data_IF_930716429753
#
_entry.id   IF_930716429753
#
_cell.length_a   1.000
_cell.length_b   1.000
_cell.length_c   1.000
_cell.angle_alpha   90.00
_cell.angle_beta   90.00
_cell.angle_gamma   90.00
#
_symmetry.space_group_name_H-M   'P 1'
#
loop_
_entity.id
_entity.type
_entity.pdbx_description
1 polymer ?
#
# COMPACT_ATOMS: atom_id res chain seq x y z
N UNK A 1 9.02 2.48 12.23
CA UNK A 1 8.54 3.37 11.60
C UNK A 1 6.84 2.56 10.80
N UNK A 2 5.90 2.67 10.90
CA UNK A 2 4.53 2.58 9.96
C UNK A 2 4.55 2.91 8.56
N UNK A 3 3.67 2.02 7.78
CA UNK A 3 4.00 2.62 6.30
C UNK A 3 2.07 2.16 6.48
N UNK A 4 1.12 3.29 5.88
CA UNK A 4 -0.15 3.02 5.55
C UNK A 4 -0.20 3.12 4.19
N UNK A 5 -1.64 1.89 4.03
CA UNK A 5 -1.56 1.99 2.20
C UNK A 5 -2.81 1.76 2.11
N UNK A 6 -3.28 2.56 1.24
CA UNK A 6 -4.76 2.51 0.89
C UNK A 6 -5.41 1.58 -1.01
N UNK A 7 -5.94 0.82 -0.33
CA UNK A 7 -6.36 -0.15 -1.27
C UNK A 7 -7.36 0.54 -2.24
N UNK A 8 -8.24 -0.07 -3.54
CA UNK A 8 -8.53 0.03 -4.38
C UNK A 8 -8.97 1.71 -4.65
N UNK A 9 -7.71 2.56 -4.63
CA UNK A 9 -7.70 4.47 -4.52
C UNK A 9 -7.84 4.43 -6.04
N UNK A 10 -7.71 4.09 -7.52
CA UNK A 10 -7.58 4.27 -8.64
C UNK A 10 -9.05 3.21 -8.90
N UNK A 11 -9.73 3.87 -9.93
CA UNK A 11 -10.97 3.40 -10.30
C UNK A 11 -10.78 2.15 -11.59
N UNK A 12 -9.68 2.37 -12.65
CA UNK A 12 -9.51 1.33 -13.79
C UNK A 12 -8.51 0.11 -13.13
N UNK A 13 -7.81 0.45 -11.65
CA UNK A 13 -7.44 -0.63 -11.27
C UNK A 13 -8.09 -1.60 -10.25
N UNK A 14 -9.39 -0.68 -10.10
CA UNK A 14 -10.48 -1.20 -8.81
C UNK A 14 -11.23 -2.56 -9.90
N UNK A 15 -11.92 -1.78 -11.09
CA UNK A 15 -12.09 -2.13 -12.76
C UNK A 15 -11.50 -3.76 -13.13
N UNK A 16 -9.99 -3.57 -13.11
CA UNK A 16 -8.75 -4.47 -13.56
C UNK A 16 -9.01 -5.88 -12.52
N UNK A 17 -9.05 -5.68 -10.81
CA UNK A 17 -9.47 -6.67 -10.00
C UNK A 17 -10.80 -7.19 -9.95
N UNK A 18 -11.94 -6.59 -10.76
CA UNK A 18 -13.25 -7.09 -10.76
C UNK A 18 -14.02 -6.75 -9.50
N UNK A 19 -13.47 -5.62 -8.83
CA UNK A 19 -13.99 -4.93 -7.49
C UNK A 19 -14.84 -4.38 -7.28
N UNK A 20 -15.38 -3.89 -6.97
CA UNK A 20 -16.54 -2.71 -6.95
C UNK A 20 -15.52 -1.39 -5.95
N UNK A 21 -15.16 -0.43 -6.27
CA UNK A 21 -14.96 0.86 -5.78
C UNK A 21 -16.04 0.77 -4.40
N UNK A 22 -14.59 0.85 -3.14
CA UNK A 22 -15.20 1.04 -1.82
C UNK A 22 -15.92 2.34 -1.46
N UNK A 23 -16.86 2.62 -0.57
CA UNK A 23 -17.15 3.78 -0.10
C UNK A 23 -16.34 4.05 0.45
N UNK A 24 -15.57 3.79 1.52
CA UNK A 24 -14.52 4.04 2.36
C UNK A 24 -13.15 3.73 1.95
N UNK A 25 -11.72 4.64 2.34
CA UNK A 25 -10.49 3.78 1.53
C UNK A 25 -10.59 2.63 2.34
N UNK A 26 -9.92 1.50 1.74
CA UNK A 26 -9.21 0.50 2.57
C UNK A 26 -8.04 0.69 3.05
N UNK A 27 -7.77 0.44 4.18
CA UNK A 27 -6.61 0.33 4.67
C UNK A 27 -5.68 -1.02 5.18
N UNK A 28 -4.16 -1.12 5.19
CA UNK A 28 -3.57 -1.98 5.58
C UNK A 28 -2.51 -1.59 5.37
N UNK A 29 -1.28 -2.29 6.21
CA UNK A 29 -0.56 -1.79 6.91
C UNK A 29 0.63 -2.45 6.42
N UNK A 30 2.01 -1.66 6.01
CA UNK A 30 3.23 -2.26 5.93
C UNK A 30 3.86 -2.10 6.96
N UNK A 31 5.32 -2.84 7.50
CA UNK A 31 6.05 -2.35 8.41
C UNK A 31 7.48 -1.77 7.85
N UNK A 32 8.03 -1.36 8.62
CA UNK A 32 9.55 -0.63 8.31
C UNK A 32 10.06 -1.98 7.96
N UNK A 33 10.31 -3.14 8.34
CA UNK A 33 11.13 -3.78 7.85
C UNK A 33 10.91 -4.28 5.87
N UNK A 34 9.62 -4.02 5.86
CA UNK A 34 9.20 -3.67 3.83
C UNK A 34 10.12 -3.13 3.19
N UNK A 35 10.63 -2.04 3.71
CA UNK A 35 11.03 -0.83 2.87
C UNK A 35 12.67 -1.62 2.51
N UNK A 36 12.89 -1.58 1.11
CA UNK A 36 13.92 -2.24 0.45
C UNK A 36 15.18 -0.88 0.69
N UNK A 37 16.40 -1.43 0.94
CA UNK A 37 17.83 -0.71 1.12
C UNK A 37 18.58 -0.96 -0.39
N UNK A 38 19.16 0.24 -0.60
CA UNK A 38 20.01 0.10 -1.23
C UNK A 38 21.15 -0.84 -1.31
N UNK A 39 21.53 -1.25 0.01
CA UNK A 39 22.64 -2.52 0.13
C UNK A 39 22.03 -3.45 -0.32
N UNK A 40 21.01 -4.18 -0.35
CA UNK A 40 20.56 -4.85 -0.44
C UNK A 40 19.85 -5.54 -2.10
N UNK A 41 20.18 -6.73 -2.28
CA UNK A 41 19.76 -7.13 -3.45
C UNK A 41 18.06 -7.15 -3.72
N UNK A 42 17.53 -7.41 -4.32
CA UNK A 42 15.93 -7.34 -4.80
C UNK A 42 15.96 -9.00 -4.73
N UNK A 43 15.54 -10.28 -4.43
CA UNK A 43 15.12 -11.23 -4.93
C UNK A 43 13.41 -12.02 -4.65
N UNK A 44 13.06 -12.59 -6.05
CA UNK A 44 11.66 -12.65 -5.86
C UNK A 44 11.39 -13.64 -5.29
N UNK A 45 10.54 -13.46 -3.87
CA UNK A 45 10.06 -14.32 -2.46
C UNK A 45 9.46 -16.05 -3.32
N UNK A 46 10.46 -17.09 -2.55
CA UNK A 46 9.88 -18.06 -2.34
C UNK A 46 8.76 -18.27 -2.42
N UNK A 47 7.98 -17.69 -1.64
CA UNK A 47 6.59 -18.16 -0.90
C UNK A 47 5.47 -17.87 -2.26
N UNK A 48 5.95 -17.00 -3.30
CA UNK A 48 4.73 -16.71 -4.19
C UNK A 48 5.05 -17.21 -5.08
N UNK A 49 4.40 -17.44 -6.51
CA UNK A 49 4.51 -17.76 -7.66
C UNK A 49 3.80 -16.23 -8.23
N UNK A 50 3.32 -15.36 -7.89
CA UNK A 50 2.98 -14.54 -8.71
C UNK A 50 3.15 -13.04 -8.39
N UNK A 51 4.05 -12.36 -7.92
CA UNK A 51 4.47 -11.24 -7.59
C UNK A 51 4.30 -10.20 -8.38
N UNK A 52 3.16 -9.43 -8.08
CA UNK A 52 2.77 -8.00 -8.27
C UNK A 52 3.47 -7.10 -8.05
N UNK A 53 4.01 -5.55 -8.97
CA UNK A 53 4.47 -4.20 -8.53
C UNK A 53 3.12 -3.46 -8.99
N UNK A 54 2.75 -2.54 -7.63
CA UNK A 54 2.01 -1.45 -8.33
C UNK A 54 2.87 -0.64 -7.44
N UNK A 55 2.85 0.92 -8.87
CA UNK A 55 3.64 2.13 -8.56
C UNK A 55 2.87 3.00 -7.87
N UNK A 56 3.12 3.61 -6.96
CA UNK A 56 2.13 4.29 -6.05
C UNK A 56 2.84 5.51 -5.53
N UNK A 57 1.97 7.25 -5.09
CA UNK A 57 2.60 7.93 -4.83
C UNK A 57 2.75 7.31 -3.34
N UNK A 58 3.64 7.98 -2.54
CA UNK A 58 4.14 7.79 -1.34
C UNK A 58 4.52 9.19 -0.71
N UNK A 59 3.67 9.27 0.98
CA UNK A 59 3.66 10.39 1.17
C UNK A 59 4.38 10.76 2.64
N UNK A 60 5.69 11.43 2.71
CA UNK A 60 6.35 11.26 3.71
C UNK A 60 5.67 11.81 4.77
N UNK A 61 4.85 11.58 5.66
CA UNK A 61 4.03 12.03 7.48
C UNK A 61 5.56 12.80 8.07
N UNK A 62 5.28 13.61 8.46
CA UNK A 62 6.48 14.55 9.34
C UNK A 62 5.85 14.66 10.56
N UNK A 63 5.02 15.48 10.83
CA UNK A 63 3.62 15.52 12.51
C UNK A 63 3.13 14.61 13.04
N UNK A 64 2.92 14.53 14.14
CA UNK A 64 1.82 13.75 14.68
C UNK A 64 0.53 14.61 14.73
N UNK A 65 -0.45 13.93 13.98
CA UNK A 65 -1.99 14.16 14.17
C UNK A 65 -3.00 13.15 13.97
N UNK A 66 -4.17 13.86 14.38
CA UNK A 66 -4.91 13.27 15.18
C UNK A 66 -6.35 14.26 14.38
N UNK A 67 -7.27 13.27 14.01
CA UNK A 67 -8.35 14.72 13.11
C UNK A 67 -8.02 15.61 12.74
N UNK A 68 -7.41 15.08 11.37
CA UNK A 68 -6.64 16.46 11.08
C UNK A 68 -7.93 17.28 10.17
N UNK A 69 -8.10 18.53 10.10
CA UNK A 69 -8.93 18.79 9.00
C UNK A 69 -8.38 19.10 7.40
N UNK A 70 -9.47 18.70 6.55
CA UNK A 70 -8.77 18.39 5.19
C UNK A 70 -7.77 19.82 5.17
N UNK A 71 -8.00 21.14 5.27
CA UNK A 71 -7.15 22.33 4.70
C UNK A 71 -5.81 22.40 5.54
N UNK A 72 -5.89 21.50 6.81
CA UNK A 72 -4.18 21.37 6.93
C UNK A 72 -3.36 20.11 6.39
N UNK A 73 -4.22 19.25 5.44
CA UNK A 73 -3.22 18.00 5.04
C UNK A 73 -2.15 18.37 5.06
N UNK A 74 -1.98 19.70 4.05
CA UNK A 74 -0.62 19.80 3.25
C UNK A 74 0.43 20.45 4.11
N UNK A 75 0.04 20.19 5.68
CA UNK A 75 1.07 21.15 6.64
C UNK A 75 1.42 19.66 7.19
N UNK A 76 1.50 18.35 6.70
CA UNK A 76 1.66 17.09 7.23
C UNK A 76 2.66 16.52 6.99
N UNK A 77 3.18 16.66 5.29
CA UNK A 77 3.98 16.42 4.51
C UNK A 77 4.58 17.25 4.26
N UNK A 78 5.57 17.22 3.84
CA UNK A 78 7.01 18.23 2.76
C UNK A 78 7.48 17.48 1.49
N UNK A 79 7.52 15.81 1.48
CA UNK A 79 7.64 14.98 0.19
C UNK A 79 7.31 14.06 -0.22
N UNK A 80 7.19 14.16 -1.16
CA UNK A 80 6.05 13.21 -2.01
C UNK A 80 7.35 12.34 -3.12
N UNK A 81 6.98 10.86 -2.93
CA UNK A 81 7.81 10.22 -4.19
C UNK A 81 6.71 9.06 -4.63
N UNK A 82 7.88 8.13 -5.19
CA UNK A 82 7.09 6.77 -6.10
C UNK A 82 7.50 5.26 -5.11
N UNK A 83 6.83 4.90 -5.13
CA UNK A 83 7.40 3.44 -3.97
C UNK A 83 6.68 2.15 -4.91
N UNK A 84 6.92 1.57 -4.85
CA UNK A 84 6.48 -0.05 -5.24
C UNK A 84 5.96 -0.87 -4.19
N UNK A 85 4.48 -0.99 -4.42
CA UNK A 85 3.62 -1.88 -3.39
C UNK A 85 4.03 -3.60 -3.99
N UNK A 86 4.93 -3.93 -3.68
CA UNK A 86 5.52 -5.29 -4.01
C UNK A 86 3.66 -6.06 -3.19
N UNK A 87 3.22 -7.08 -4.08
CA UNK A 87 2.25 -7.89 -3.60
C UNK A 87 2.06 -9.10 -4.13
N UNK A 88 2.25 -10.54 -3.01
CA UNK A 88 2.14 -12.22 -3.46
C UNK A 88 0.99 -12.19 -3.79
N UNK A 89 -0.05 -12.15 -4.79
CA UNK A 89 -1.02 -11.76 -5.71
C UNK A 89 -1.96 -13.18 -5.55
N UNK A 90 -1.02 -14.12 -5.33
CA UNK A 90 -1.58 -15.42 -5.31
C UNK A 90 -2.18 -15.98 -4.08
N UNK A 91 -1.43 -15.14 -2.71
CA UNK A 91 -1.48 -15.13 -1.53
C UNK A 91 -2.65 -14.29 -0.93
N UNK A 92 -2.57 -13.09 -1.48
CA UNK A 92 -3.75 -12.16 -1.24
C UNK A 92 -5.25 -12.49 -1.73
N UNK A 93 -5.55 -12.92 -2.94
CA UNK A 93 -6.49 -13.78 -3.56
C UNK A 93 -6.95 -15.27 -2.28
N UNK A 94 -6.07 -15.73 -1.65
CA UNK A 94 -6.17 -16.22 -0.47
C UNK A 94 -7.04 -15.97 0.41
N UNK A 95 -6.34 -14.86 1.22
CA UNK A 95 -6.72 -14.02 2.53
C UNK A 95 -7.69 -13.55 2.00
N UNK A 96 -8.43 -12.92 0.66
CA UNK A 96 -9.52 -12.63 0.42
C UNK A 96 -10.65 -13.42 0.66
N UNK A 97 -10.61 -14.57 -0.29
CA UNK A 97 -11.81 -16.13 -0.12
C UNK A 97 -11.81 -16.20 1.30
N UNK A 98 -10.83 -16.14 2.23
CA UNK A 98 -11.08 -16.87 3.42
C UNK A 98 -11.27 -15.93 4.79
N UNK A 99 -11.61 -14.41 4.08
CA UNK A 99 -11.64 -13.64 5.45
C UNK A 99 -10.29 -12.97 6.06
N UNK A 100 -8.81 -13.54 5.58
CA UNK A 100 -7.87 -13.79 6.54
C UNK A 100 -7.21 -12.36 6.63
N UNK A 101 -6.47 -11.68 7.48
CA UNK A 101 -5.52 -10.57 6.96
C UNK A 101 -4.81 -10.47 6.21
N UNK A 102 -5.16 -9.37 5.04
CA UNK A 102 -3.49 -9.59 4.58
C UNK A 102 -2.27 -9.45 4.71
#
# INVERSE_FOLDING_TARGET
MKIICIGRNYAEHAKEMNAKIPEKPIYFLKSDVCIHRESQKFYYPEFTKELHFECELVIRIERLGKFIAPQFAKKYYSHVSLGLDLTARDLQRKCKENGHPW
#
